data_IF_118393329722
#
_entry.id   IF_118393329722
#
_cell.length_a   1.000
_cell.length_b   1.000
_cell.length_c   1.000
_cell.angle_alpha   90.00
_cell.angle_beta   90.00
_cell.angle_gamma   90.00
#
_symmetry.space_group_name_H-M   'P 1'
#
loop_
_entity.id
_entity.type
_entity.pdbx_description
1 polymer ?
#
# COMPACT_ATOMS: atom_id res chain seq x y z
N UNK A 1 0.16 23.22 15.76
CA UNK A 1 -0.50 22.77 17.09
C UNK A 1 0.51 21.88 17.68
N UNK A 2 0.42 21.89 19.29
CA UNK A 2 1.41 21.27 20.03
C UNK A 2 0.00 20.40 20.75
N UNK A 3 0.11 19.38 20.99
CA UNK A 3 -0.87 18.31 21.93
C UNK A 3 0.41 17.83 23.13
N UNK A 4 0.11 18.44 24.77
CA UNK A 4 0.47 17.62 25.77
C UNK A 4 -0.79 16.50 26.11
N UNK A 5 -0.55 15.82 26.29
CA UNK A 5 -1.36 14.54 26.94
C UNK A 5 -0.75 14.12 28.47
N UNK A 6 -0.29 15.00 29.51
CA UNK A 6 0.40 14.55 30.42
C UNK A 6 -0.79 14.29 31.79
N UNK A 7 -1.63 15.29 31.08
CA UNK A 7 -2.91 15.46 32.60
C UNK A 7 -3.92 15.36 31.99
N UNK A 8 -4.31 14.23 30.86
CA UNK A 8 -5.32 13.60 30.46
C UNK A 8 -6.01 12.81 30.76
N UNK A 9 -7.39 13.06 31.48
CA UNK A 9 -8.05 12.30 32.33
C UNK A 9 -8.52 11.00 31.03
N UNK A 10 -9.19 9.70 31.92
CA UNK A 10 -9.43 8.51 31.18
C UNK A 10 -11.41 9.01 30.08
N UNK A 11 -10.83 8.75 29.13
CA UNK A 11 -11.89 8.84 27.75
C UNK A 11 -12.47 7.26 27.48
N UNK A 12 -13.12 6.64 28.12
CA UNK A 12 -13.40 5.61 28.16
C UNK A 12 -14.38 5.27 27.07
N UNK A 13 -15.12 6.48 26.40
CA UNK A 13 -16.10 6.29 25.78
C UNK A 13 -15.70 6.87 24.55
N UNK A 14 -14.24 7.05 24.36
CA UNK A 14 -13.84 7.46 22.83
C UNK A 14 -13.35 6.31 22.06
N UNK A 15 -13.86 5.72 20.65
CA UNK A 15 -13.29 5.27 20.20
C UNK A 15 -13.11 5.54 18.97
N UNK A 16 -13.02 6.53 18.38
CA UNK A 16 -12.05 7.35 17.52
C UNK A 16 -11.10 8.43 16.85
N UNK A 17 -9.78 8.40 17.36
CA UNK A 17 -9.08 9.27 17.16
C UNK A 17 -8.32 9.61 15.82
N UNK A 18 -8.45 11.03 15.78
CA UNK A 18 -7.28 11.38 14.14
C UNK A 18 -6.81 12.75 15.11
N UNK A 19 -5.52 12.73 14.73
CA UNK A 19 -4.52 13.86 14.56
C UNK A 19 -4.13 14.27 12.88
N UNK A 20 -3.96 15.10 12.87
CA UNK A 20 -3.27 15.91 11.49
C UNK A 20 -2.74 17.25 12.03
N UNK A 21 -1.28 17.04 11.36
CA UNK A 21 -0.24 17.94 11.41
C UNK A 21 0.03 18.53 12.62
N UNK A 22 0.41 18.04 13.90
CA UNK A 22 0.35 18.12 15.34
C UNK A 22 1.86 17.37 15.77
N UNK A 23 2.68 18.80 16.97
CA UNK A 23 3.27 17.93 17.23
C UNK A 23 3.01 17.48 18.80
N UNK A 24 3.03 16.49 19.64
CA UNK A 24 2.80 15.98 21.11
C UNK A 24 4.08 15.83 21.25
N UNK A 25 3.86 15.92 23.17
CA UNK A 25 4.93 15.07 23.43
C UNK A 25 5.38 13.15 23.28
N UNK A 26 6.27 13.18 24.05
CA UNK A 26 7.03 11.93 23.82
C UNK A 26 5.92 10.50 24.16
N UNK A 27 5.80 10.72 25.14
CA UNK A 27 4.40 10.14 26.08
C UNK A 27 3.36 10.23 25.21
N UNK A 28 3.05 11.27 24.56
CA UNK A 28 1.58 10.72 23.82
C UNK A 28 0.70 9.33 23.39
N UNK A 29 1.47 8.43 22.29
CA UNK A 29 0.92 7.07 22.62
C UNK A 29 0.72 6.16 23.57
N UNK A 30 1.88 6.15 24.59
CA UNK A 30 1.46 5.72 25.58
C UNK A 30 0.28 6.43 26.43
N UNK A 31 0.11 7.36 26.69
CA UNK A 31 -1.11 8.39 27.39
C UNK A 31 -2.65 8.15 26.56
N UNK A 32 -2.47 8.32 25.55
CA UNK A 32 -3.48 7.36 24.43
C UNK A 32 -4.14 6.39 24.68
N UNK A 33 -3.11 5.45 24.78
CA UNK A 33 -3.37 3.82 25.36
C UNK A 33 -4.10 3.76 26.49
N UNK A 34 -3.44 4.73 27.56
CA UNK A 34 -3.99 4.25 28.71
C UNK A 34 -5.20 4.86 29.22
N UNK A 35 -4.99 6.38 28.85
CA UNK A 35 -6.47 7.12 28.58
C UNK A 35 -7.99 6.62 27.93
N UNK A 36 -7.79 6.13 26.53
CA UNK A 36 -8.87 5.56 25.77
C UNK A 36 -8.78 4.22 25.25
N UNK A 37 -9.00 3.44 26.60
CA UNK A 37 -9.37 2.22 26.75
C UNK A 37 -10.35 1.16 25.57
N UNK A 38 -11.36 2.10 25.42
CA UNK A 38 -12.26 1.19 24.32
C UNK A 38 -11.95 1.57 22.58
N UNK A 39 -10.73 2.65 22.51
CA UNK A 39 -10.04 2.88 20.79
C UNK A 39 -10.31 1.78 20.15
N UNK A 40 -11.10 2.13 19.05
CA UNK A 40 -11.28 1.11 17.73
C UNK A 40 -10.47 1.74 16.77
N UNK A 41 -10.05 2.89 16.69
CA UNK A 41 -10.24 3.71 15.25
C UNK A 41 -8.60 4.67 15.86
N UNK A 42 -7.35 3.93 15.04
CA UNK A 42 -6.27 5.66 15.66
C UNK A 42 -5.85 5.87 13.97
N UNK A 43 -5.95 7.00 14.00
CA UNK A 43 -5.47 7.91 12.49
C UNK A 43 -4.18 9.09 12.90
N UNK A 44 -2.84 9.04 12.90
CA UNK A 44 -2.00 9.52 12.91
C UNK A 44 -1.83 10.28 11.41
N UNK A 45 -1.86 11.06 11.05
CA UNK A 45 -1.32 11.83 9.89
C UNK A 45 -0.27 12.99 9.84
N UNK A 46 0.92 12.96 9.76
CA UNK A 46 2.06 13.56 10.14
C UNK A 46 1.77 14.12 11.03
N UNK A 47 2.39 13.22 12.39
CA UNK A 47 2.48 13.79 13.81
C UNK A 47 3.66 13.65 13.88
N UNK A 48 4.47 14.89 14.91
CA UNK A 48 5.70 14.96 15.29
C UNK A 48 5.85 14.85 16.47
N UNK A 49 7.00 13.98 17.51
CA UNK A 49 7.66 13.77 18.56
C UNK A 49 7.17 12.92 19.45
N UNK A 50 6.56 11.74 18.66
CA UNK A 50 6.01 10.57 19.25
C UNK A 50 7.67 9.81 19.35
N UNK A 51 7.56 9.19 20.61
CA UNK A 51 9.01 8.27 21.23
C UNK A 51 8.26 6.79 20.82
N UNK A 52 7.49 6.49 20.63
CA UNK A 52 7.15 4.94 20.58
C UNK A 52 6.97 3.86 21.76
N UNK A 53 7.69 3.12 22.56
CA UNK A 53 7.34 2.04 22.90
C UNK A 53 6.83 1.15 22.76
N UNK A 54 5.97 0.37 23.82
CA UNK A 54 5.68 -1.11 24.26
C UNK A 54 4.13 -0.91 24.41
N UNK A 55 3.08 -1.28 23.29
CA UNK A 55 1.80 -0.53 23.28
C UNK A 55 0.71 -1.86 22.69
N UNK A 56 0.02 -1.84 23.40
CA UNK A 56 -0.90 -3.11 23.75
C UNK A 56 -2.69 -2.07 23.35
N UNK A 57 -2.64 -2.52 22.27
CA UNK A 57 -4.76 -1.76 22.16
C UNK A 57 -5.61 -2.92 21.52
N UNK A 58 -6.18 -3.37 22.81
CA UNK A 58 -7.24 -4.14 23.06
C UNK A 58 -8.31 -4.64 21.99
N UNK A 59 -8.69 -3.02 21.43
CA UNK A 59 -10.41 -3.24 20.97
C UNK A 59 -9.50 -2.32 19.99
N UNK A 60 -8.72 -1.96 18.84
CA UNK A 60 -7.87 -1.19 17.80
C UNK A 60 -8.54 -2.37 16.29
N UNK A 61 -9.20 -1.73 15.57
CA UNK A 61 -9.21 -2.62 14.57
C UNK A 61 -8.86 -1.69 13.68
N UNK A 62 -8.62 -0.42 13.42
CA UNK A 62 -8.51 0.00 12.22
C UNK A 62 -7.04 1.45 12.47
N UNK A 63 -5.62 1.25 12.44
CA UNK A 63 -4.95 1.88 12.46
C UNK A 63 -3.81 2.26 11.33
N UNK A 64 -3.73 3.79 11.38
CA UNK A 64 -3.23 4.73 10.56
C UNK A 64 -2.09 5.04 10.68
N UNK A 65 -0.40 5.00 10.78
CA UNK A 65 0.49 5.48 11.42
C UNK A 65 1.18 6.33 10.05
N UNK A 66 1.14 7.48 10.59
CA UNK A 66 2.01 8.90 10.37
C UNK A 66 2.74 9.49 11.05
N UNK A 67 3.71 8.88 11.31
CA UNK A 67 4.66 9.97 12.10
C UNK A 67 5.83 10.46 10.87
N UNK A 68 6.09 12.11 11.30
CA UNK A 68 6.78 12.88 10.70
C UNK A 68 8.11 12.62 11.16
N UNK A 69 8.38 12.32 12.48
CA UNK A 69 9.72 11.99 12.85
C UNK A 69 9.74 10.62 13.70
N UNK A 70 10.89 9.95 13.37
CA UNK A 70 11.00 8.25 13.59
C UNK A 70 10.91 8.34 14.98
N UNK A 71 10.16 6.78 15.86
CA UNK A 71 10.33 6.91 16.93
C UNK A 71 11.22 5.80 16.94
N UNK A 72 12.11 6.16 18.37
CA UNK A 72 13.24 4.79 18.10
C UNK A 72 12.95 3.26 18.10
N UNK A 73 12.06 3.01 19.30
CA UNK A 73 11.58 2.05 19.19
C UNK A 73 9.81 1.60 19.23
N UNK A 74 9.21 0.80 18.33
CA UNK A 74 7.91 0.82 18.32
C UNK A 74 7.27 -0.54 18.16
N UNK A 75 6.79 -1.26 19.16
CA UNK A 75 6.33 -2.22 19.48
C UNK A 75 4.57 -2.13 19.78
N UNK A 76 3.60 -3.08 18.93
CA UNK A 76 2.62 -2.76 19.06
C UNK A 76 2.10 -4.06 18.88
N UNK A 77 0.56 -4.58 20.11
CA UNK A 77 0.61 -5.86 19.87
C UNK A 77 -1.29 -5.51 19.94
N UNK A 78 -1.92 -6.03 18.83
CA UNK A 78 -3.15 -5.14 18.53
C UNK A 78 -3.84 -6.76 17.58
N UNK A 79 -4.50 -7.19 19.02
CA UNK A 79 -5.31 -8.38 18.50
C UNK A 79 -6.86 -8.38 17.78
N UNK A 80 -6.60 -7.43 17.40
CA UNK A 80 -8.27 -7.46 16.79
C UNK A 80 -7.93 -6.63 15.62
N UNK A 81 -6.82 -5.82 15.50
CA UNK A 81 -6.56 -5.37 14.18
C UNK A 81 -6.98 -5.68 12.24
N UNK A 82 -7.69 -5.29 12.12
CA UNK A 82 -8.01 -5.81 10.77
C UNK A 82 -7.31 -5.28 9.86
N UNK A 83 -7.32 -3.39 9.95
CA UNK A 83 -6.74 -2.62 8.87
C UNK A 83 -5.44 -1.66 9.03
N UNK A 84 -4.05 -1.78 8.86
CA UNK A 84 -2.94 -1.37 9.32
C UNK A 84 -2.19 -0.62 7.82
N UNK A 85 -2.45 0.83 8.37
CA UNK A 85 -1.64 1.62 7.18
C UNK A 85 -0.49 1.94 7.79
N UNK A 86 0.43 2.26 7.40
CA UNK A 86 2.64 2.84 7.93
C UNK A 86 2.09 3.67 6.98
N UNK A 87 2.09 4.96 7.22
CA UNK A 87 2.63 6.44 5.77
C UNK A 87 3.88 7.26 6.90
N UNK A 88 4.55 6.72 7.36
CA UNK A 88 5.63 7.06 8.24
C UNK A 88 7.19 7.12 7.87
N UNK A 89 7.97 8.25 8.66
CA UNK A 89 9.14 7.41 8.56
C UNK A 89 9.65 6.62 9.34
N UNK A 90 10.11 5.12 9.39
CA UNK A 90 10.62 4.46 9.31
C UNK A 90 10.76 4.51 11.17
N UNK A 91 10.72 3.85 12.12
CA UNK A 91 11.80 3.57 13.55
C UNK A 91 12.83 2.54 13.23
N UNK A 92 13.17 2.71 14.40
CA UNK A 92 14.85 1.91 14.09
C UNK A 92 14.12 0.39 14.34
N UNK A 93 13.58 0.35 15.32
CA UNK A 93 12.79 -1.44 15.00
C UNK A 93 11.26 -1.14 15.53
N UNK A 94 10.35 -1.45 14.31
CA UNK A 94 9.15 -1.70 14.38
C UNK A 94 8.67 -3.14 14.48
N UNK A 95 7.46 -3.45 15.49
CA UNK A 95 7.46 -4.47 15.28
C UNK A 95 6.19 -4.23 15.80
N UNK A 96 5.32 -4.88 14.77
CA UNK A 96 3.21 -5.22 15.03
C UNK A 96 2.64 -6.68 14.97
N UNK A 97 2.44 -6.97 16.10
CA UNK A 97 1.75 -8.30 16.34
C UNK A 97 -0.17 -8.12 16.31
N UNK A 98 -0.56 -8.71 14.73
CA UNK A 98 -1.96 -8.28 14.52
C UNK A 98 -2.06 -9.84 14.08
N UNK A 99 -2.89 -11.02 14.86
CA UNK A 99 -3.05 -12.08 14.21
C UNK A 99 -4.29 -12.16 13.23
N UNK A 100 -5.48 -11.19 13.21
CA UNK A 100 -6.39 -11.28 11.96
C UNK A 100 -6.43 -10.19 11.42
N UNK A 101 -4.78 -9.97 10.63
CA UNK A 101 -5.11 -8.74 10.07
C UNK A 101 -5.29 -8.89 8.35
N UNK A 102 -5.91 -8.02 7.59
CA UNK A 102 -6.56 -8.31 6.59
C UNK A 102 -6.04 -7.31 5.79
N UNK A 103 -6.14 -6.44 6.09
CA UNK A 103 -5.60 -5.34 4.99
C UNK A 103 -4.44 -4.47 5.20
N UNK A 104 -2.93 -4.44 4.53
CA UNK A 104 -2.16 -3.56 4.79
C UNK A 104 -1.78 -3.00 3.68
N UNK A 105 -1.32 -1.46 4.10
CA UNK A 105 -0.86 -0.27 3.10
C UNK A 105 0.75 -0.39 3.76
N UNK A 106 1.60 -0.30 2.89
CA UNK A 106 3.04 -0.01 3.23
C UNK A 106 3.56 1.43 2.36
N UNK A 107 4.06 2.58 2.89
CA UNK A 107 4.50 3.43 2.37
C UNK A 107 5.47 4.11 3.40
N UNK A 108 6.72 3.09 3.78
CA UNK A 108 8.15 3.50 5.04
C UNK A 108 8.99 4.18 4.41
N UNK A 109 9.59 5.07 4.46
CA UNK A 109 11.36 5.12 4.03
C UNK A 109 11.92 4.29 5.15
N UNK A 110 12.49 3.25 5.03
CA UNK A 110 13.20 2.31 6.00
C UNK A 110 14.62 3.05 5.55
N UNK A 111 15.15 3.17 6.69
CA UNK A 111 17.02 3.54 6.52
C UNK A 111 17.10 1.94 6.77
N UNK A 112 18.50 1.50 6.24
CA UNK A 112 19.35 0.34 6.37
C UNK A 112 19.46 -0.21 7.94
N UNK A 113 20.02 0.56 8.83
CA UNK A 113 19.63 0.19 9.78
C UNK A 113 18.54 -0.13 10.80
N UNK A 114 17.08 -0.03 10.22
CA UNK A 114 15.64 -0.52 10.85
C UNK A 114 15.08 -1.89 10.66
N UNK A 115 14.74 -2.00 11.77
CA UNK A 115 14.37 -3.47 11.91
C UNK A 115 12.81 -2.98 11.86
N UNK A 116 11.94 -4.07 10.78
CA UNK A 116 10.74 -4.38 10.99
C UNK A 116 10.23 -5.72 10.85
N UNK A 117 9.31 -5.65 12.00
CA UNK A 117 8.38 -6.94 11.56
C UNK A 117 6.98 -6.65 11.80
N UNK A 118 6.48 -8.11 11.17
CA UNK A 118 4.81 -7.77 11.03
C UNK A 118 4.47 -9.15 11.06
N UNK A 119 4.05 -9.13 12.49
CA UNK A 119 3.11 -11.02 12.80
C UNK A 119 1.97 -10.85 13.03
N UNK A 120 1.44 -11.90 11.90
CA UNK A 120 -0.06 -11.98 11.38
C UNK A 120 0.05 -13.43 12.02
N UNK A 121 0.00 -13.80 13.02
CA UNK A 121 0.10 -15.61 13.75
C UNK A 121 -1.64 -16.28 13.82
N UNK A 122 -1.65 -17.11 13.01
CA UNK A 122 -2.45 -17.42 12.80
C UNK A 122 -2.68 -18.48 14.04
N UNK A 123 -4.11 -18.59 14.45
CA UNK A 123 -4.55 -19.01 15.74
C UNK A 123 -4.19 -20.59 15.74
N UNK A 124 -3.13 -21.45 15.48
CA UNK A 124 -2.74 -22.47 15.63
C UNK A 124 -1.74 -22.99 15.84
N UNK A 125 -1.20 -23.21 17.14
CA UNK A 125 -0.19 -23.42 17.78
C UNK A 125 0.16 -25.13 16.94
N UNK A 126 1.39 -25.06 15.71
CA UNK A 126 1.74 -26.49 15.59
C UNK A 126 3.07 -26.65 16.32
N UNK A 127 2.82 -27.76 17.29
CA UNK A 127 3.92 -27.95 18.04
C UNK A 127 5.26 -28.13 17.66
N UNK A 128 6.32 -27.55 18.15
CA UNK A 128 8.09 -27.74 18.50
C UNK A 128 8.53 -28.91 16.93
N UNK A 129 9.74 -28.15 16.58
CA UNK A 129 10.77 -28.94 16.19
C UNK A 129 11.75 -27.43 16.38
N UNK A 130 12.86 -28.06 17.53
CA UNK A 130 14.49 -27.36 17.34
C UNK A 130 15.31 -27.59 16.10
N UNK A 131 15.73 -26.40 15.53
CA UNK A 131 16.98 -26.47 15.19
C UNK A 131 17.45 -25.05 14.96
N UNK A 132 18.91 -25.64 14.91
CA UNK A 132 20.37 -24.52 15.76
C UNK A 132 20.56 -23.49 14.35
N UNK A 133 20.74 -22.22 15.02
CA UNK A 133 21.03 -21.04 14.08
C UNK A 133 22.46 -21.02 13.82
N UNK A 134 22.91 -21.47 12.54
CA UNK A 134 24.57 -21.59 11.69
C UNK A 134 24.27 -19.53 11.21
N UNK A 135 25.18 -18.77 11.79
CA UNK A 135 25.63 -17.80 11.37
C UNK A 135 25.24 -17.01 10.02
N UNK A 136 24.27 -16.66 9.07
CA UNK A 136 24.50 -16.23 7.80
C UNK A 136 23.90 -14.78 8.28
N UNK A 137 24.98 -13.43 8.30
CA UNK A 137 24.97 -12.12 7.88
C UNK A 137 24.00 -11.80 6.76
N UNK A 138 22.62 -11.48 7.15
CA UNK A 138 21.24 -10.78 6.48
C UNK A 138 20.73 -9.92 7.32
N UNK A 139 21.42 -8.30 7.38
CA UNK A 139 20.31 -7.64 8.02
C UNK A 139 19.11 -7.36 7.25
N UNK A 140 18.37 -8.29 7.42
CA UNK A 140 16.84 -7.67 6.70
C UNK A 140 15.84 -9.05 6.75
N UNK A 141 15.31 -9.17 8.58
CA UNK A 141 14.70 -9.94 8.48
C UNK A 141 12.85 -9.30 8.63
N UNK A 142 12.67 -8.84 7.46
CA UNK A 142 11.12 -8.44 7.21
C UNK A 142 10.08 -10.35 6.77
N UNK A 143 9.85 -10.52 7.83
CA UNK A 143 9.07 -11.44 7.95
C UNK A 143 7.33 -10.96 8.27
N UNK A 144 6.38 -11.30 7.05
CA UNK A 144 5.50 -11.07 7.04
C UNK A 144 4.80 -12.76 6.94
N UNK A 145 4.53 -13.50 7.97
CA UNK A 145 3.39 -14.51 7.95
C UNK A 145 2.27 -14.14 8.24
N UNK A 146 1.27 -14.87 7.27
CA UNK A 146 -0.19 -14.75 7.56
C UNK A 146 -1.07 -15.51 6.46
N UNK A 147 -2.09 -16.17 6.73
CA UNK A 147 -2.69 -17.27 6.34
C UNK A 147 -4.12 -16.17 6.18
N UNK A 148 -4.28 -14.77 5.94
CA UNK A 148 -5.38 -13.97 6.08
C UNK A 148 -6.01 -12.89 5.63
N UNK A 149 -4.14 -12.53 5.21
CA UNK A 149 -4.43 -10.87 4.09
C UNK A 149 -5.04 -11.19 2.69
N UNK A 150 -6.24 -10.41 2.61
CA UNK A 150 -7.10 -10.09 1.54
C UNK A 150 -6.94 -9.25 0.50
N UNK A 151 -6.33 -8.01 1.08
CA UNK A 151 -5.54 -6.71 0.97
C UNK A 151 -4.39 -6.13 0.71
N UNK A 152 -3.64 -6.06 -0.42
CA UNK A 152 -2.22 -5.12 -0.23
C UNK A 152 -1.95 -4.06 -0.72
N UNK A 153 -2.14 -3.10 -0.17
CA UNK A 153 -1.04 -1.63 -0.87
C UNK A 153 0.25 -1.61 -0.85
N UNK A 154 1.05 -2.18 -2.11
CA UNK A 154 2.01 -1.80 -2.21
C UNK A 154 2.90 -0.97 -3.08
N UNK A 155 3.81 0.00 -2.30
CA UNK A 155 4.47 1.07 -3.15
C UNK A 155 5.81 1.38 -2.55
N UNK A 156 6.45 2.39 -3.36
CA UNK A 156 7.54 3.02 -3.02
C UNK A 156 8.31 2.78 -2.16
N UNK A 157 8.33 2.29 -0.70
CA UNK A 157 9.21 2.18 -0.08
C UNK A 157 8.84 0.80 1.00
N UNK A 158 8.79 0.05 0.34
CA UNK A 158 8.53 -1.61 0.97
C UNK A 158 9.70 -1.83 1.29
N UNK A 159 9.94 -2.43 2.17
CA UNK A 159 11.55 -3.51 2.75
C UNK A 159 11.00 -4.38 2.34
N UNK A 160 10.27 -5.26 2.23
CA UNK A 160 9.76 -6.21 1.57
C UNK A 160 9.68 -6.79 0.19
N UNK A 161 10.25 -7.51 -0.34
CA UNK A 161 9.99 -7.66 -1.78
C UNK A 161 8.86 -8.25 -1.89
N UNK A 162 8.05 -7.28 -3.14
CA UNK A 162 6.84 -7.66 -3.19
C UNK A 162 6.36 -9.61 -3.11
N UNK A 163 7.18 -10.06 -4.02
CA UNK A 163 7.23 -11.66 -4.16
C UNK A 163 7.07 -12.28 -3.03
N UNK A 164 7.85 -11.65 -1.93
CA UNK A 164 7.78 -12.56 -0.69
C UNK A 164 6.67 -12.25 0.29
N UNK A 165 6.02 -11.27 -0.20
CA UNK A 165 4.89 -10.96 0.44
C UNK A 165 3.50 -11.63 -0.08
N UNK A 166 3.63 -11.81 -1.88
CA UNK A 166 2.35 -12.69 -2.17
C UNK A 166 2.94 -14.17 -2.21
N UNK A 167 3.89 -14.86 -2.39
CA UNK A 167 4.23 -16.17 -2.18
C UNK A 167 3.23 -16.45 -0.17
N UNK A 168 4.13 -15.65 0.85
CA UNK A 168 3.34 -15.78 1.99
C UNK A 168 2.02 -15.58 1.58
N UNK A 169 1.07 -14.74 0.84
CA UNK A 169 0.07 -14.70 1.29
C UNK A 169 -1.13 -15.19 -0.23
N UNK A 170 -1.51 -16.13 -0.26
CA UNK A 170 -1.95 -16.74 -1.50
C UNK A 170 -3.34 -16.64 -1.15
N UNK A 171 -4.15 -15.30 -0.58
CA UNK A 171 -5.76 -15.31 -0.10
C UNK A 171 -5.80 -14.19 -0.38
N UNK A 172 -4.80 -13.47 -1.08
CA UNK A 172 -5.20 -11.78 -1.80
C UNK A 172 -6.25 -12.26 -2.51
N UNK A 173 -7.02 -11.37 -2.61
CA UNK A 173 -7.89 -10.83 -3.60
C UNK A 173 -7.62 -9.02 -3.81
N UNK A 174 -6.82 -8.28 -3.36
CA UNK A 174 -7.22 -7.12 -4.10
C UNK A 174 -5.20 -6.96 -3.40
N UNK A 175 -4.89 -6.48 -4.76
CA UNK A 175 -3.74 -5.48 -5.22
C UNK A 175 -3.38 -4.34 -6.07
N UNK A 176 -2.92 -3.24 -4.97
CA UNK A 176 -2.95 -1.66 -5.49
C UNK A 176 -1.17 -1.84 -5.55
N UNK A 177 -0.81 -1.48 -6.41
CA UNK A 177 0.64 -1.56 -6.99
C UNK A 177 0.84 -0.11 -7.24
N UNK A 178 1.82 0.76 -6.41
CA UNK A 178 2.79 2.19 -6.90
C UNK A 178 3.92 2.09 -6.90
N UNK A 179 4.42 3.50 -8.04
CA UNK A 179 5.79 3.61 -7.34
C UNK A 179 6.09 5.26 -7.14
N UNK A 180 6.95 5.67 -6.23
CA UNK A 180 6.90 7.18 -5.70
C UNK A 180 7.73 8.10 -6.46
N UNK A 181 7.48 7.92 -7.73
CA UNK A 181 8.67 8.68 -8.90
C UNK A 181 7.53 9.76 -8.97
N UNK A 182 6.48 10.27 -8.57
CA UNK A 182 5.93 11.51 -8.88
C UNK A 182 5.71 12.41 -7.98
N UNK A 183 6.40 14.00 -8.33
CA UNK A 183 5.90 15.03 -7.37
C UNK A 183 4.78 15.57 -7.42
N UNK A 184 4.37 16.10 -7.03
CA UNK A 184 2.94 16.81 -6.50
C UNK A 184 3.20 18.13 -6.05
N UNK A 185 2.35 19.00 -6.27
CA UNK A 185 2.08 20.42 -5.46
C UNK A 185 1.18 20.26 -4.27
N UNK A 186 1.22 21.48 -3.55
CA UNK A 186 0.27 21.67 -2.29
C UNK A 186 -0.92 21.26 -2.38
N UNK A 187 -1.18 21.53 -3.68
CA UNK A 187 -3.03 21.39 -4.05
C UNK A 187 -2.82 20.01 -4.99
N UNK A 188 -1.84 19.08 -4.73
CA UNK A 188 -2.06 17.44 -5.19
C UNK A 188 -2.00 17.49 -6.66
N UNK A 189 -1.92 18.74 -7.54
CA UNK A 189 -1.62 19.00 -8.79
C UNK A 189 0.01 18.09 -9.53
N UNK A 190 0.06 17.24 -10.81
CA UNK A 190 0.97 16.91 -10.93
C UNK A 190 2.33 17.80 -11.64
N UNK A 191 3.31 18.13 -10.38
CA UNK A 191 4.44 18.67 -11.42
C UNK A 191 5.57 18.20 -12.25
N UNK A 192 6.18 17.10 -11.55
CA UNK A 192 7.33 16.75 -12.78
C UNK A 192 7.08 14.92 -11.99
N UNK A 193 8.13 13.81 -12.58
CA UNK A 193 8.80 12.93 -11.67
C UNK A 193 9.95 13.30 -11.14
N UNK A 194 10.18 12.11 -10.44
CA UNK A 194 11.37 12.34 -9.31
C UNK A 194 12.81 11.91 -10.51
N UNK A 195 13.88 12.57 -10.33
CA UNK A 195 15.10 12.32 -11.37
C UNK A 195 15.63 11.03 -11.05
N UNK A 196 16.25 10.35 -9.66
CA UNK A 196 16.49 9.66 -8.95
C UNK A 196 16.08 8.43 -8.46
N UNK A 197 14.44 8.46 -8.92
CA UNK A 197 13.85 7.08 -8.24
C UNK A 197 13.83 6.18 -9.64
N UNK A 198 14.27 5.18 -8.90
CA UNK A 198 14.61 3.64 -9.89
C UNK A 198 12.68 3.62 -10.38
N UNK A 199 12.76 3.22 -12.11
CA UNK A 199 11.51 3.03 -12.22
C UNK A 199 11.71 1.34 -12.81
N UNK A 200 11.76 0.62 -11.84
CA UNK A 200 12.16 -0.68 -11.98
C UNK A 200 10.55 -1.31 -11.59
N UNK A 201 10.10 -2.15 -12.94
CA UNK A 201 8.79 -3.02 -13.07
C UNK A 201 8.65 -3.48 -11.83
N UNK A 202 8.30 -3.93 -10.59
CA UNK A 202 7.68 -5.05 -10.11
C UNK A 202 7.70 -6.84 -10.61
N UNK A 203 8.42 -7.69 -10.65
CA UNK A 203 8.07 -8.88 -10.87
C UNK A 203 6.49 -8.89 -10.65
N UNK A 204 5.64 -9.13 -11.69
CA UNK A 204 4.44 -9.80 -12.02
C UNK A 204 4.04 -10.98 -12.07
N UNK A 205 5.26 -11.80 -12.33
CA UNK A 205 5.67 -13.51 -12.58
C UNK A 205 4.10 -13.55 -10.96
N UNK A 206 4.94 -13.13 -10.04
CA UNK A 206 4.76 -14.19 -8.74
C UNK A 206 3.09 -13.93 -8.82
N UNK A 207 1.78 -12.50 -9.35
CA UNK A 207 0.62 -12.63 -9.41
C UNK A 207 0.09 -13.57 -9.84
N UNK A 208 0.95 -14.07 -10.84
CA UNK A 208 0.28 -15.30 -11.17
C UNK A 208 -0.57 -16.72 -10.17
N UNK A 209 0.24 -16.73 -9.17
CA UNK A 209 0.25 -17.75 -7.80
C UNK A 209 -0.92 -17.36 -7.52
N UNK A 210 -1.61 -16.16 -7.34
CA UNK A 210 -2.57 -15.71 -6.59
C UNK A 210 -4.24 -16.13 -7.53
N UNK A 211 -4.61 -16.98 -7.00
CA UNK A 211 -6.29 -17.91 -7.83
C UNK A 211 -7.41 -16.66 -7.24
N UNK A 212 -7.19 -15.95 -6.11
CA UNK A 212 -8.64 -15.52 -5.70
C UNK A 212 -8.03 -13.90 -6.07
N UNK A 213 -7.23 -13.71 -6.85
CA UNK A 213 -6.73 -12.47 -7.27
C UNK A 213 -8.45 -11.68 -8.12
N UNK A 214 -9.01 -10.43 -7.68
CA UNK A 214 -10.27 -10.03 -8.11
C UNK A 214 -10.02 -8.65 -8.67
N UNK A 215 -9.05 -8.30 -8.30
CA UNK A 215 -9.48 -6.63 -7.80
C UNK A 215 -7.42 -6.21 -8.01
N UNK A 216 -7.01 -5.81 -9.35
CA UNK A 216 -5.58 -5.32 -9.48
C UNK A 216 -6.13 -3.43 -9.71
N UNK A 217 -4.98 -2.61 -8.87
CA UNK A 217 -4.94 -1.02 -8.98
C UNK A 217 -3.41 -0.83 -9.03
N UNK A 218 -3.53 -0.16 -9.76
CA UNK A 218 -2.20 0.80 -10.54
C UNK A 218 -2.36 2.01 -10.23
N UNK A 219 -1.45 2.61 -9.48
CA UNK A 219 -1.12 3.76 -9.45
C UNK A 219 -0.61 4.58 -10.22
N UNK A 220 -0.29 5.80 -10.04
CA UNK A 220 0.43 7.04 -10.92
C UNK A 220 1.45 6.52 -11.55
N UNK A 221 2.41 6.38 -10.35
CA UNK A 221 3.72 5.92 -10.32
C UNK A 221 3.94 5.05 -11.12
N UNK A 222 3.32 4.15 -10.85
CA UNK A 222 3.39 3.03 -11.02
C UNK A 222 3.34 2.98 -13.05
N UNK A 223 1.86 3.15 -13.32
CA UNK A 223 2.01 3.79 -14.59
C UNK A 223 2.73 4.23 -15.44
N UNK A 224 3.33 5.34 -15.01
CA UNK A 224 4.39 6.10 -15.21
C UNK A 224 5.64 5.06 -16.03
N UNK A 225 6.53 4.25 -14.72
CA UNK A 225 7.53 3.43 -15.39
C UNK A 225 7.05 2.45 -16.45
N UNK A 226 5.31 1.83 -16.58
CA UNK A 226 5.19 1.29 -17.44
C UNK A 226 4.98 1.82 -19.19
N UNK A 227 4.75 2.61 -18.58
CA UNK A 227 4.82 3.69 -20.01
C UNK A 227 6.42 4.09 -20.55
N UNK A 228 7.49 4.11 -19.48
CA UNK A 228 8.53 4.23 -20.16
C UNK A 228 9.21 2.63 -19.87
N UNK A 229 8.61 2.06 -19.76
CA UNK A 229 9.22 0.40 -20.32
C UNK A 229 8.16 -0.55 -20.98
N UNK A 230 7.45 -0.18 -21.77
CA UNK A 230 6.25 -0.63 -22.17
C UNK A 230 7.07 -1.86 -23.18
N UNK A 231 8.09 -1.30 -24.03
CA UNK A 231 8.86 -2.54 -24.96
C UNK A 231 9.57 -3.53 -24.09
N UNK A 232 9.38 -3.51 -22.78
CA UNK A 232 9.91 -4.27 -22.34
C UNK A 232 8.88 -5.46 -21.82
N UNK A 233 7.66 -4.54 -21.34
CA UNK A 233 6.45 -5.00 -21.28
C UNK A 233 5.89 -6.18 -22.08
N UNK A 234 6.45 -5.86 -23.56
CA UNK A 234 6.06 -6.48 -24.61
C UNK A 234 6.41 -8.06 -24.66
N UNK A 235 7.50 -7.87 -24.09
CA UNK A 235 8.24 -9.44 -23.80
C UNK A 235 8.09 -10.40 -22.85
N UNK A 236 6.58 -9.79 -21.95
CA UNK A 236 6.11 -10.36 -20.64
C UNK A 236 4.92 -10.84 -21.10
N UNK A 237 4.72 -12.14 -21.15
CA UNK A 237 4.28 -13.27 -22.33
C UNK A 237 2.60 -12.93 -21.73
N UNK A 238 2.52 -13.35 -20.49
CA UNK A 238 0.98 -13.15 -19.70
C UNK A 238 0.97 -12.55 -18.80
N UNK A 239 0.23 -11.46 -18.42
CA UNK A 239 -0.41 -10.55 -17.20
C UNK A 239 -1.38 -12.17 -16.50
N UNK A 240 -0.91 -11.86 -14.80
CA UNK A 240 -2.50 -12.40 -13.93
C UNK A 240 -3.21 -12.37 -14.25
N UNK A 241 -4.94 -13.19 -14.45
CA UNK A 241 -5.97 -13.44 -14.33
C UNK A 241 -6.52 -12.71 -13.17
N UNK A 242 -7.06 -11.32 -13.89
CA UNK A 242 -8.04 -9.89 -13.04
C UNK A 242 -9.45 -9.66 -13.33
N UNK A 243 -10.24 -9.58 -12.68
CA UNK A 243 -11.55 -9.51 -13.15
C UNK A 243 -11.87 -7.68 -13.02
N UNK A 244 -11.27 -7.15 -12.35
CA UNK A 244 -11.19 -6.07 -11.95
C UNK A 244 -10.22 -5.07 -12.27
N UNK A 245 -9.94 -4.30 -13.33
CA UNK A 245 -8.39 -3.12 -13.38
C UNK A 245 -9.10 -1.78 -12.62
N UNK A 246 -8.29 -1.13 -11.72
CA UNK A 246 -8.40 0.18 -11.66
C UNK A 246 -7.03 0.65 -12.27
N UNK A 247 -7.34 1.95 -12.76
CA UNK A 247 -6.51 2.55 -13.17
C UNK A 247 -6.26 3.97 -12.67
N UNK A 248 -5.33 4.55 -12.19
CA UNK A 248 -4.99 6.09 -11.59
C UNK A 248 -4.02 6.13 -12.10
N UNK A 249 -3.95 7.11 -13.55
CA UNK A 249 -2.92 7.64 -14.72
C UNK A 249 -2.77 8.95 -14.06
N UNK A 250 -1.37 8.98 -14.45
CA UNK A 250 -0.92 10.70 -15.25
C UNK A 250 -0.34 10.40 -16.19
N UNK A 251 -0.56 9.97 -17.47
CA UNK A 251 -0.36 9.75 -18.98
C UNK A 251 0.88 11.15 -19.24
N UNK A 252 2.14 10.70 -19.95
CA UNK A 252 3.08 10.98 -20.10
C UNK A 252 3.43 11.24 -21.74
N UNK A 253 2.79 9.63 -21.99
CA UNK A 253 2.99 9.59 -23.99
C UNK A 253 1.94 8.88 -24.10
N UNK A 254 1.08 9.69 -24.81
CA UNK A 254 -0.31 8.84 -25.36
C UNK A 254 0.03 7.48 -25.95
N UNK A 255 0.86 7.12 -27.18
CA UNK A 255 1.37 5.84 -27.62
C UNK A 255 1.56 5.06 -26.70
N UNK A 256 2.13 5.05 -25.94
CA UNK A 256 2.99 4.14 -24.90
C UNK A 256 1.63 3.71 -23.52
N UNK A 257 0.63 4.42 -23.17
CA UNK A 257 -0.35 4.52 -22.72
C UNK A 257 -1.64 3.31 -23.08
N UNK A 258 -1.72 3.97 -24.42
CA UNK A 258 -2.65 2.98 -25.52
C UNK A 258 -2.11 1.39 -25.47
N UNK A 259 -0.48 1.19 -25.59
CA UNK A 259 -0.07 -0.28 -25.42
C UNK A 259 -0.14 -0.97 -24.20
N UNK A 260 0.18 -0.23 -23.37
CA UNK A 260 -0.03 -0.44 -21.78
C UNK A 260 -1.60 -0.80 -21.26
N UNK A 261 -2.09 -0.20 -22.28
CA UNK A 261 -3.73 -0.47 -21.33
C UNK A 261 -3.90 -1.72 -22.38
N UNK A 262 -3.85 -1.81 -24.05
CA UNK A 262 -3.50 -2.91 -24.27
C UNK A 262 -3.35 -4.45 -23.76
N UNK A 263 -2.30 -4.52 -23.44
CA UNK A 263 -1.23 -5.16 -22.62
C UNK A 263 -2.08 -5.93 -21.15
N UNK A 264 -2.77 -4.74 -20.92
CA UNK A 264 -3.22 -5.14 -19.96
C UNK A 264 -4.83 -5.76 -19.96
N UNK A 265 -5.32 -5.32 -20.86
CA UNK A 265 -6.48 -5.95 -21.12
C UNK A 265 -6.55 -7.24 -21.79
N UNK A 266 -5.14 -7.35 -22.11
CA UNK A 266 -5.02 -9.18 -22.70
C UNK A 266 -5.36 -9.89 -21.53
N UNK A 267 -5.80 -9.62 -20.37
CA UNK A 267 -6.33 -10.89 -19.61
C UNK A 267 -8.00 -10.71 -19.47
N UNK A 268 -8.33 -11.74 -18.93
CA UNK A 268 -9.80 -11.88 -17.84
C UNK A 268 -10.35 -10.95 -17.57
N UNK A 269 -9.94 -9.33 -17.93
CA UNK A 269 -10.61 -8.16 -17.22
C UNK A 269 -12.12 -8.40 -17.70
N UNK A 270 -13.64 -8.16 -17.10
CA UNK A 270 -14.72 -7.51 -16.77
C UNK A 270 -15.10 -6.72 -16.32
N UNK A 271 -14.67 -6.01 -15.54
CA UNK A 271 -14.64 -4.32 -15.17
C UNK A 271 -13.11 -3.34 -15.18
N UNK A 272 -13.57 -2.19 -15.56
CA UNK A 272 -12.64 -1.26 -16.34
C UNK A 272 -12.71 0.04 -15.84
N UNK A 273 -11.64 0.23 -14.54
CA UNK A 273 -12.36 2.05 -14.24
C UNK A 273 -11.06 2.75 -14.26
N UNK A 274 -11.41 4.03 -14.79
CA UNK A 274 -10.00 4.74 -15.31
C UNK A 274 -10.04 5.96 -14.71
N UNK A 275 -8.85 6.34 -14.09
CA UNK A 275 -9.04 7.87 -13.17
C UNK A 275 -8.04 8.68 -13.86
N UNK A 276 -7.60 9.95 -14.54
CA UNK A 276 -6.77 10.13 -15.40
C UNK A 276 -6.68 11.93 -14.64
N UNK A 277 -5.87 12.33 -14.32
CA UNK A 277 -5.50 13.29 -13.45
C UNK A 277 -5.53 14.67 -14.45
N UNK A 278 -5.97 15.55 -13.93
CA UNK A 278 -6.19 16.53 -15.14
C UNK A 278 -5.09 17.68 -14.93
N UNK A 279 -4.01 17.43 -14.69
CA UNK A 279 -2.81 18.25 -15.04
C UNK A 279 -1.88 17.19 -15.15
N UNK A 280 -2.16 15.99 -16.15
CA UNK A 280 -1.25 14.70 -16.94
C UNK A 280 -0.83 15.90 -18.79
N UNK A 281 0.42 15.24 -18.66
CA UNK A 281 1.05 16.09 -20.02
C UNK A 281 0.10 15.19 -21.11
N UNK A 282 -0.76 14.29 -20.76
CA UNK A 282 -1.68 13.66 -22.27
C UNK A 282 -3.18 14.14 -21.65
N UNK A 283 -3.96 14.86 -22.15
CA UNK A 283 -5.47 14.85 -21.46
C UNK A 283 -5.88 13.77 -21.75
N UNK A 284 -7.50 13.63 -21.22
CA UNK A 284 -8.32 12.54 -21.31
C UNK A 284 -8.83 12.88 -22.67
N UNK A 285 -8.94 13.27 -23.23
CA UNK A 285 -9.53 13.90 -24.66
C UNK A 285 -9.04 12.84 -25.45
N UNK A 286 -7.60 13.51 -25.78
CA UNK A 286 -6.46 12.63 -26.72
C UNK A 286 -6.68 11.16 -26.60
N UNK A 287 -7.21 10.46 -24.71
CA UNK A 287 -6.94 9.20 -24.92
C UNK A 287 -8.92 8.67 -25.26
N UNK A 288 -9.24 8.92 -25.15
CA UNK A 288 -10.84 8.87 -24.94
C UNK A 288 -11.07 7.46 -26.10
N UNK A 289 -11.35 8.34 -27.33
CA UNK A 289 -10.89 7.20 -28.66
C UNK A 289 -10.42 5.96 -28.55
N UNK A 290 -8.62 6.24 -28.04
CA UNK A 290 -8.18 5.33 -28.04
C UNK A 290 -8.44 4.14 -26.77
N UNK A 291 -8.96 4.64 -25.93
CA UNK A 291 -9.32 3.29 -24.59
C UNK A 291 -11.01 2.87 -24.97
N UNK A 292 -11.47 3.53 -26.25
CA UNK A 292 -12.23 2.69 -26.31
C UNK A 292 -12.20 1.95 -27.56
N UNK A 293 -11.10 1.92 -28.26
CA UNK A 293 -11.15 0.82 -29.38
C UNK A 293 -10.24 -0.19 -28.56
N UNK A 294 -9.29 0.01 -27.60
CA UNK A 294 -8.80 -1.07 -26.71
C UNK A 294 -9.51 -1.81 -26.10
N UNK A 295 -10.87 -0.96 -25.62
CA UNK A 295 -11.47 -2.36 -24.96
C UNK A 295 -12.89 -2.77 -25.71
N UNK A 296 -13.29 -1.88 -26.86
CA UNK A 296 -13.90 -3.23 -27.98
C UNK A 296 -12.64 -4.07 -28.58
N UNK A 297 -11.90 -3.98 -28.67
CA UNK A 297 -10.95 -4.76 -29.21
C UNK A 297 -10.47 -6.27 -28.56
N UNK A 298 -10.37 -5.87 -27.03
CA UNK A 298 -10.49 -7.01 -25.75
C UNK A 298 -12.11 -7.85 -25.76
N UNK A 299 -13.49 -6.98 -25.82
CA UNK A 299 -14.03 -7.34 -25.74
C UNK A 299 -14.40 -8.69 -27.10
N UNK A 300 -13.90 -8.52 -28.38
CA UNK A 300 -14.17 -8.94 -29.78
C UNK A 300 -12.82 -10.30 -29.17
N UNK A 301 -12.01 -10.31 -28.95
CA UNK A 301 -11.12 -11.44 -28.73
C UNK A 301 -11.36 -12.02 -27.37
N UNK A 302 -11.90 -11.75 -26.02
CA UNK A 302 -12.34 -12.23 -25.02
C UNK A 302 -13.66 -12.95 -24.89
N UNK A 303 -14.47 -12.62 -25.74
CA UNK A 303 -15.75 -12.53 -25.64
C UNK A 303 -16.75 -11.81 -24.59
N UNK A 304 -15.94 -11.26 -23.50
CA UNK A 304 -16.24 -10.95 -22.26
C UNK A 304 -16.86 -9.14 -22.79
N UNK A 305 -17.66 -8.87 -21.80
CA UNK A 305 -18.34 -7.87 -21.93
C UNK A 305 -17.55 -6.89 -21.01
N UNK A 306 -16.99 -5.80 -21.17
CA UNK A 306 -15.81 -4.78 -20.17
C UNK A 306 -16.31 -3.71 -19.56
N UNK A 307 -17.19 -3.86 -18.33
CA UNK A 307 -18.12 -1.96 -17.82
C UNK A 307 -16.62 -1.32 -17.90
N UNK A 308 -16.76 -0.74 -18.98
CA UNK A 308 -15.91 0.53 -18.63
C UNK A 308 -16.26 1.61 -18.06
N UNK A 309 -15.64 2.09 -16.51
CA UNK A 309 -16.28 3.62 -15.99
C UNK A 309 -15.03 4.71 -16.19
N UNK A 310 -15.44 5.46 -16.67
CA UNK A 310 -14.27 6.55 -16.65
C UNK A 310 -14.87 7.90 -15.67
N UNK A 311 -14.15 7.71 -14.91
CA UNK A 311 -14.13 8.70 -13.50
C UNK A 311 -13.01 9.58 -13.49
N UNK A 312 -13.82 11.40 -13.91
CA UNK A 312 -12.56 12.66 -14.16
C UNK A 312 -13.09 13.34 -12.93
N UNK A 313 -12.40 13.31 -11.68
CA UNK A 313 -11.66 14.37 -11.51
C UNK A 313 -11.13 13.89 -10.09
N UNK A 314 -9.96 13.55 -9.75
CA UNK A 314 -9.35 14.62 -8.17
C UNK A 314 -8.76 15.90 -8.99
N UNK A 315 -9.24 16.44 -8.47
CA UNK A 315 -8.84 17.80 -7.49
C UNK A 315 -8.33 17.57 -6.39
N UNK A 316 -7.02 17.71 -6.61
CA UNK A 316 -5.77 17.42 -5.08
C UNK A 316 -6.92 18.29 -4.45
N UNK A 317 -6.82 17.62 -3.11
CA UNK A 317 -7.07 18.54 -1.97
C UNK A 317 -6.28 17.83 -1.11
#
# INVERSE_FOLDING_TARGET
MFIDMSDCHRMTSLTSLTWRCVKVNGAALRNVKDSMTNLSTLALLGVFGAEGGNLTFQHMTVLCLGLSTPAEDLVMNLPTLKKLQLKMQCPKNLVIIAPVLRYVAFNLEVPESSKVELKCIDAVPKSTSSHTVTESHINYSGQVEGAGLEELLYGAASFIPMSSLVEKNPNLKKVFLDIPCMTLAEDGRFLAPLKDVPLSLPSFDHLHNLRKLEVLNIGPGLWYSLEAKVDTLISVEKWPVINTLYLHMIPHNREASLKVLGLLLGTSVTSLKIFIHSSSPVSRDELATGIEEQVSACELRSGNIIICKHYYHLKGN
#
